data_IF_649236552477
#
_entry.id   IF_649236552477
#
_cell.length_a   1.000
_cell.length_b   1.000
_cell.length_c   1.000
_cell.angle_alpha   90.00
_cell.angle_beta   90.00
_cell.angle_gamma   90.00
#
_symmetry.space_group_name_H-M   'P 1'
#
loop_
_entity.id
_entity.type
_entity.pdbx_description
1 polymer ?
#
# COMPACT_ATOMS: atom_id res chain seq x y z
N UNK A 1 -1.04 -33.95 -32.13
CA UNK A 1 0.05 -32.58 -32.95
C UNK A 1 0.37 -32.05 -31.29
N UNK A 2 1.98 -32.76 -31.27
CA UNK A 2 2.42 -32.72 -29.69
C UNK A 2 2.41 -30.67 -29.29
N UNK A 3 2.15 -30.71 -28.35
CA UNK A 3 2.52 -29.35 -27.26
C UNK A 3 3.65 -29.39 -27.02
N UNK A 4 4.63 -28.76 -28.14
CA UNK A 4 6.04 -28.76 -27.11
C UNK A 4 6.04 -27.49 -26.37
N UNK A 5 6.13 -27.70 -25.40
CA UNK A 5 6.49 -26.47 -23.93
C UNK A 5 7.68 -25.80 -24.28
N UNK A 6 7.73 -24.60 -24.35
CA UNK A 6 9.25 -24.20 -24.24
C UNK A 6 9.93 -24.85 -22.88
N UNK A 7 10.90 -25.17 -22.82
CA UNK A 7 11.44 -26.09 -21.73
C UNK A 7 11.75 -25.08 -20.92
N UNK A 8 11.18 -24.39 -19.61
CA UNK A 8 11.16 -23.87 -18.21
C UNK A 8 12.14 -24.59 -17.75
N UNK A 9 13.19 -24.13 -17.26
CA UNK A 9 13.94 -24.49 -16.50
C UNK A 9 13.96 -25.36 -15.03
N UNK A 10 14.29 -26.70 -14.49
CA UNK A 10 13.35 -28.05 -13.86
C UNK A 10 13.69 -26.91 -12.58
N UNK A 11 12.10 -26.34 -11.90
CA UNK A 11 12.02 -25.34 -10.72
C UNK A 11 13.40 -25.92 -9.74
N UNK A 12 13.83 -24.73 -9.06
CA UNK A 12 14.84 -25.68 -8.24
C UNK A 12 14.65 -25.61 -6.83
N UNK A 13 14.42 -27.08 -6.26
CA UNK A 13 14.10 -26.76 -5.32
C UNK A 13 15.07 -26.26 -4.11
N UNK A 14 14.64 -25.34 -3.12
CA UNK A 14 15.65 -24.69 -2.59
C UNK A 14 16.68 -25.42 -1.85
N UNK A 15 17.63 -24.84 -1.50
CA UNK A 15 18.86 -25.96 -1.10
C UNK A 15 18.59 -26.40 0.60
N UNK A 16 17.11 -25.71 1.29
CA UNK A 16 16.70 -26.16 2.28
C UNK A 16 16.23 -27.40 2.51
N UNK A 17 15.37 -27.35 1.19
CA UNK A 17 14.70 -28.53 0.67
C UNK A 17 15.61 -30.06 0.98
N UNK A 18 16.65 -29.56 0.57
CA UNK A 18 17.77 -31.14 0.69
C UNK A 18 18.48 -30.77 1.77
N UNK A 19 18.74 -29.99 3.18
CA UNK A 19 19.13 -30.65 4.13
C UNK A 19 18.48 -31.05 5.38
N UNK A 20 16.66 -30.90 5.05
CA UNK A 20 15.70 -31.25 6.10
C UNK A 20 15.13 -32.74 5.67
N UNK A 21 15.32 -33.00 4.85
CA UNK A 21 15.15 -34.55 4.51
C UNK A 21 15.12 -35.63 5.29
N UNK A 22 14.29 -36.20 5.93
CA UNK A 22 14.54 -37.21 7.59
C UNK A 22 13.59 -37.20 8.42
N UNK A 23 13.04 -35.66 8.94
CA UNK A 23 11.82 -35.56 9.63
C UNK A 23 10.61 -35.86 9.47
N UNK A 24 10.25 -37.09 10.22
CA UNK A 24 9.19 -37.50 10.34
C UNK A 24 8.04 -36.80 11.51
N UNK A 25 6.52 -37.04 11.08
CA UNK A 25 5.27 -36.29 11.94
C UNK A 25 5.49 -34.87 12.03
N UNK A 26 4.76 -34.25 12.69
CA UNK A 26 4.46 -32.74 13.11
C UNK A 26 5.70 -31.60 12.50
N UNK A 27 7.65 -32.06 13.04
CA UNK A 27 8.47 -31.01 12.57
C UNK A 27 8.64 -31.37 10.68
N UNK A 28 7.91 -32.69 10.44
CA UNK A 28 8.01 -33.02 8.89
C UNK A 28 7.13 -32.45 8.25
N UNK A 29 5.68 -32.11 8.65
CA UNK A 29 4.96 -31.40 8.18
C UNK A 29 4.85 -29.99 8.07
N UNK A 30 5.98 -29.44 9.13
CA UNK A 30 6.00 -27.91 9.27
C UNK A 30 6.98 -27.90 8.26
N UNK A 31 8.40 -28.55 7.86
CA UNK A 31 9.47 -28.42 7.10
C UNK A 31 8.51 -28.30 5.58
N UNK A 32 7.85 -29.24 5.35
CA UNK A 32 6.93 -29.01 4.07
C UNK A 32 6.64 -28.43 4.02
N UNK A 33 5.65 -27.46 4.90
CA UNK A 33 5.05 -26.32 4.95
C UNK A 33 5.61 -25.16 4.12
N UNK A 34 6.85 -24.78 5.29
CA UNK A 34 7.63 -23.84 5.30
C UNK A 34 8.58 -23.87 3.88
N UNK A 35 8.93 -25.45 3.35
CA UNK A 35 9.20 -25.71 1.62
C UNK A 35 8.46 -25.34 0.97
N UNK A 36 7.08 -25.63 0.85
CA UNK A 36 6.40 -25.31 -0.15
C UNK A 36 6.42 -23.78 -0.78
N UNK A 37 6.59 -23.70 -2.34
CA UNK A 37 6.77 -22.68 -3.12
C UNK A 37 6.23 -22.34 -4.34
N UNK A 38 5.50 -21.34 -4.38
CA UNK A 38 5.07 -20.96 -5.61
C UNK A 38 5.64 -20.44 -6.86
N UNK A 39 5.44 -21.11 -7.89
CA UNK A 39 6.31 -21.09 -8.94
C UNK A 39 6.50 -19.02 -9.30
N UNK A 40 7.03 -18.64 -9.93
CA UNK A 40 7.67 -17.64 -10.20
C UNK A 40 7.87 -16.69 -8.99
N UNK A 41 8.15 -16.87 -7.93
CA UNK A 41 8.60 -16.46 -6.76
C UNK A 41 10.41 -16.40 -6.87
N UNK A 42 10.83 -15.22 -6.62
CA UNK A 42 12.39 -15.28 -6.39
C UNK A 42 13.15 -16.52 -5.44
N UNK A 43 13.88 -16.63 -5.71
CA UNK A 43 15.08 -18.25 -5.55
C UNK A 43 14.77 -17.60 -3.96
N UNK A 44 14.96 -18.50 -3.03
CA UNK A 44 15.78 -18.69 -1.73
C UNK A 44 14.80 -18.70 -0.58
N UNK A 45 13.38 -18.27 -0.59
CA UNK A 45 12.44 -18.22 0.75
C UNK A 45 11.39 -19.08 -0.08
N UNK A 46 10.50 -19.92 0.81
CA UNK A 46 9.11 -20.70 0.60
C UNK A 46 8.28 -19.36 0.97
N UNK A 47 7.12 -19.34 -0.15
CA UNK A 47 5.90 -18.71 0.02
C UNK A 47 5.68 -18.09 1.24
N UNK A 48 5.89 -18.47 2.43
CA UNK A 48 4.92 -18.06 3.29
C UNK A 48 6.37 -17.12 4.57
N UNK A 49 7.49 -17.69 4.47
CA UNK A 49 8.50 -17.09 4.52
C UNK A 49 8.53 -15.88 3.42
N UNK A 50 8.47 -16.09 2.20
CA UNK A 50 8.59 -14.39 1.13
C UNK A 50 7.86 -13.64 1.56
N UNK A 51 6.15 -13.91 2.00
CA UNK A 51 4.90 -13.28 2.70
C UNK A 51 5.38 -12.60 4.19
N UNK A 52 6.42 -13.25 5.06
CA UNK A 52 6.60 -12.79 6.02
C UNK A 52 7.84 -11.98 5.83
N UNK A 53 8.51 -12.06 5.02
CA UNK A 53 9.47 -11.17 4.78
C UNK A 53 9.03 -9.88 4.19
N UNK A 54 8.27 -9.82 3.41
CA UNK A 54 7.21 -8.39 2.32
C UNK A 54 6.78 -8.29 3.35
N UNK A 55 6.14 -8.72 4.57
CA UNK A 55 5.23 -7.48 5.51
C UNK A 55 5.33 -6.39 6.01
N UNK A 56 7.17 -6.11 6.05
CA UNK A 56 7.48 -4.95 6.94
C UNK A 56 8.65 -4.58 5.59
N UNK A 57 8.67 -4.63 4.73
CA UNK A 57 9.58 -4.55 3.49
C UNK A 57 9.24 -2.78 2.82
N UNK A 58 7.93 -2.44 3.37
CA UNK A 58 7.49 -1.07 3.12
C UNK A 58 6.99 -0.22 4.90
N UNK A 59 8.15 -0.09 5.85
CA UNK A 59 8.03 -0.08 7.37
C UNK A 59 6.68 0.93 8.03
N UNK A 60 6.61 2.09 7.18
CA UNK A 60 5.51 3.14 7.30
C UNK A 60 4.69 2.64 6.67
N UNK A 61 4.71 2.15 5.78
CA UNK A 61 3.09 1.67 4.97
C UNK A 61 2.94 0.89 5.60
N UNK A 62 3.32 0.15 6.39
CA UNK A 62 2.64 -1.21 6.92
C UNK A 62 2.18 -1.02 8.33
N UNK A 63 3.07 0.26 8.99
CA UNK A 63 2.74 0.50 10.43
C UNK A 63 1.65 1.51 10.27
N UNK A 64 1.69 2.20 9.14
CA UNK A 64 0.32 3.29 9.06
C UNK A 64 -0.93 2.77 8.87
N UNK A 65 -0.84 1.48 7.89
CA UNK A 65 -1.88 0.49 7.97
C UNK A 65 -2.32 -0.16 9.47
N UNK A 66 -1.58 -0.86 10.05
CA UNK A 66 -2.12 -1.26 10.48
C UNK A 66 -2.50 -1.22 11.88
N UNK A 67 -1.78 0.64 12.41
CA UNK A 67 -1.91 1.96 13.76
C UNK A 67 -3.80 2.35 12.77
N UNK A 68 -3.82 2.58 11.40
CA UNK A 68 -5.19 2.85 11.00
C UNK A 68 -5.77 1.95 11.48
N UNK A 69 -5.85 0.77 10.98
CA UNK A 69 -7.24 -0.36 10.90
C UNK A 69 -7.40 -1.36 12.24
N UNK A 70 -6.24 -1.65 13.33
CA UNK A 70 -6.57 -1.94 14.61
C UNK A 70 -6.00 -1.92 15.40
N UNK A 71 -5.99 -0.19 15.76
CA UNK A 71 -5.96 0.20 17.17
C UNK A 71 -7.61 1.29 17.05
N UNK A 72 -7.70 1.83 18.50
CA UNK A 72 -8.79 2.44 19.02
C UNK A 72 -9.01 3.98 17.94
N UNK A 73 -8.30 4.01 17.18
CA UNK A 73 -7.95 5.48 16.35
C UNK A 73 -9.30 5.88 15.64
N UNK A 74 -10.10 5.03 14.73
CA UNK A 74 -11.04 5.34 14.14
C UNK A 74 -12.31 5.59 15.46
N UNK A 75 -12.14 5.38 16.40
CA UNK A 75 -13.43 5.17 17.79
C UNK A 75 -12.94 6.47 18.18
N UNK A 76 -11.57 7.19 18.49
CA UNK A 76 -11.35 8.12 19.12
C UNK A 76 -11.82 8.94 18.32
N UNK A 77 -11.27 9.36 17.18
CA UNK A 77 -11.76 10.22 16.04
C UNK A 77 -13.54 10.70 16.43
N UNK A 78 -14.08 9.24 16.37
CA UNK A 78 -15.82 9.62 16.66
C UNK A 78 -15.78 10.31 18.11
N UNK A 79 -15.63 9.75 18.83
CA UNK A 79 -15.35 10.67 20.47
C UNK A 79 -14.83 11.86 20.55
N UNK A 80 -13.46 11.65 19.83
CA UNK A 80 -13.30 13.48 19.76
C UNK A 80 -14.25 14.38 18.57
N UNK A 81 -15.00 13.93 17.71
CA UNK A 81 -16.29 14.71 17.44
C UNK A 81 -17.33 15.15 18.23
N UNK A 82 -17.61 14.10 19.16
CA UNK A 82 -18.42 14.02 20.39
C UNK A 82 -18.32 14.91 21.09
N UNK A 83 -17.23 14.65 21.45
CA UNK A 83 -16.61 15.37 22.98
C UNK A 83 -16.17 17.45 21.95
N UNK A 84 -16.15 17.45 20.99
CA UNK A 84 -16.03 18.49 20.29
C UNK A 84 -17.04 19.58 19.82
N UNK A 85 -18.26 18.65 19.82
CA UNK A 85 -20.10 19.40 19.77
C UNK A 85 -20.53 19.34 20.90
N UNK A 86 -20.39 18.97 22.20
CA UNK A 86 -20.42 19.10 23.45
C UNK A 86 -19.72 20.17 24.43
N UNK A 87 -18.80 20.54 23.66
CA UNK A 87 -17.65 21.24 24.30
C UNK A 87 -18.25 22.80 23.74
N UNK A 88 -18.90 22.32 22.49
CA UNK A 88 -18.93 23.80 21.92
C UNK A 88 -20.41 23.91 22.27
N UNK A 89 -21.40 23.30 22.79
CA UNK A 89 -22.93 23.23 23.77
C UNK A 89 -22.20 24.05 24.34
N UNK A 90 -21.61 23.76 25.59
CA UNK A 90 -21.66 24.00 27.03
C UNK A 90 -20.82 25.76 26.62
N UNK A 91 -19.99 25.20 26.24
CA UNK A 91 -19.61 27.08 26.08
C UNK A 91 -20.48 28.13 25.59
N UNK A 92 -21.23 27.93 24.58
CA UNK A 92 -22.58 28.86 24.10
C UNK A 92 -23.67 28.69 25.78
N UNK A 93 -23.81 27.82 26.01
CA UNK A 93 -24.70 27.79 27.38
C UNK A 93 -24.05 28.64 28.15
N UNK A 94 -22.92 28.46 28.13
CA UNK A 94 -22.28 29.21 29.33
C UNK A 94 -21.96 30.54 29.04
N UNK A 95 -21.71 31.46 28.09
CA UNK A 95 -21.59 32.80 27.41
C UNK A 95 -23.43 33.03 27.96
N UNK A 96 -24.42 32.45 27.31
CA UNK A 96 -25.83 32.85 27.29
C UNK A 96 -25.80 33.04 28.92
N UNK A 97 -25.33 31.92 29.42
CA UNK A 97 -26.26 32.07 31.04
C UNK A 97 -25.37 33.53 32.03
N UNK A 98 -23.86 33.61 31.13
CA UNK A 98 -23.10 34.60 32.42
C UNK A 98 -23.89 36.02 32.05
N UNK A 99 -25.02 36.33 31.54
CA UNK A 99 -25.62 37.62 31.05
C UNK A 99 -24.80 38.39 29.91
N UNK A 100 -23.42 37.80 29.07
CA UNK A 100 -23.70 38.01 28.06
C UNK A 100 -24.57 38.21 27.00
N UNK A 101 -25.51 38.18 26.82
CA UNK A 101 -26.43 37.93 26.47
C UNK A 101 -26.65 39.04 24.95
N UNK A 102 -26.20 40.08 25.09
CA UNK A 102 -26.31 40.99 23.65
C UNK A 102 -25.75 40.66 22.56
N UNK A 103 -25.69 39.55 22.02
CA UNK A 103 -25.03 39.78 20.70
C UNK A 103 -24.28 37.96 20.42
N UNK A 104 -24.98 37.09 21.09
CA UNK A 104 -24.82 36.07 20.53
C UNK A 104 -25.10 34.91 19.38
N UNK A 105 -25.99 35.66 19.30
CA UNK A 105 -26.65 35.29 17.81
C UNK A 105 -26.86 36.85 16.62
N UNK A 106 -26.25 37.51 17.16
CA UNK A 106 -25.56 39.08 16.16
C UNK A 106 -24.62 39.16 15.07
N UNK A 107 -24.68 38.23 14.08
CA UNK A 107 -23.53 38.15 13.58
C UNK A 107 -23.22 39.56 12.66
N UNK A 108 -24.18 40.84 12.83
CA UNK A 108 -23.93 42.06 12.35
C UNK A 108 -23.33 42.95 13.39
N UNK A 109 -22.68 42.65 14.79
CA UNK A 109 -21.88 43.50 15.65
C UNK A 109 -20.34 43.06 15.91
N UNK A 110 -19.59 43.50 15.52
CA UNK A 110 -18.58 43.76 14.90
C UNK A 110 -17.40 43.38 15.92
N UNK A 111 -17.58 43.36 17.12
CA UNK A 111 -17.08 42.98 18.37
C UNK A 111 -17.58 41.78 19.30
N UNK A 112 -19.07 41.41 19.71
CA UNK A 112 -19.58 40.20 20.19
C UNK A 112 -19.58 39.21 19.55
N UNK A 113 -20.20 39.49 18.33
CA UNK A 113 -20.36 37.93 17.48
C UNK A 113 -18.99 37.07 16.99
N UNK A 114 -18.16 38.01 16.79
CA UNK A 114 -16.51 37.58 16.68
C UNK A 114 -15.84 36.86 17.68
N UNK A 115 -16.27 37.12 19.00
CA UNK A 115 -15.71 36.40 19.94
C UNK A 115 -16.33 35.44 20.75
N UNK A 116 -17.65 35.41 20.62
CA UNK A 116 -18.34 34.04 20.76
C UNK A 116 -18.64 33.02 19.71
N UNK A 117 -18.35 33.59 18.03
CA UNK A 117 -17.74 32.78 17.59
C UNK A 117 -15.73 31.98 17.44
N UNK A 118 -15.27 32.59 18.30
CA UNK A 118 -13.92 32.19 18.40
C UNK A 118 -13.87 31.26 19.59
N UNK A 119 -14.97 31.98 20.17
CA UNK A 119 -15.15 30.87 21.54
C UNK A 119 -15.57 29.63 21.54
N UNK A 120 -16.47 29.45 20.30
CA UNK A 120 -17.04 28.06 19.90
C UNK A 120 -15.90 27.35 19.38
N UNK A 121 -15.20 27.96 18.48
CA UNK A 121 -13.89 27.29 17.62
C UNK A 121 -13.22 26.85 18.30
N UNK A 122 -12.89 27.29 19.76
CA UNK A 122 -11.60 27.07 20.26
C UNK A 122 -12.32 26.53 21.19
N UNK A 123 -13.43 25.76 21.65
CA UNK A 123 -13.96 25.08 22.59
C UNK A 123 -14.00 23.80 21.85
N UNK A 124 -14.75 24.05 20.37
CA UNK A 124 -14.66 23.05 19.53
C UNK A 124 -13.18 22.36 19.27
N UNK A 125 -12.30 22.98 19.16
CA UNK A 125 -10.82 22.51 19.00
C UNK A 125 -9.89 21.43 20.28
N UNK A 126 -10.53 22.18 21.55
CA UNK A 126 -10.15 21.58 22.96
C UNK A 126 -10.72 20.51 23.27
N UNK A 127 -12.52 20.55 22.54
CA UNK A 127 -13.07 19.30 22.77
C UNK A 127 -12.34 18.10 22.21
N UNK A 128 -12.13 18.55 20.92
CA UNK A 128 -11.80 17.59 19.82
C UNK A 128 -10.25 16.91 20.49
N UNK A 129 -9.37 17.48 20.89
CA UNK A 129 -8.05 17.56 21.18
C UNK A 129 -7.90 16.41 22.37
N UNK A 130 -8.92 17.07 23.35
CA UNK A 130 -8.97 16.14 24.63
C UNK A 130 -10.01 14.83 24.58
N UNK A 131 -10.96 14.90 23.81
CA UNK A 131 -11.48 14.06 23.79
C UNK A 131 -10.89 12.64 22.90
N UNK A 132 -10.19 13.64 22.04
CA UNK A 132 -9.11 12.40 21.29
C UNK A 132 -7.97 11.58 22.14
N UNK A 133 -7.35 12.41 22.64
CA UNK A 133 -6.25 12.30 23.48
C UNK A 133 -6.53 11.56 24.69
N UNK A 134 -8.03 11.47 25.34
CA UNK A 134 -8.40 10.94 26.58
C UNK A 134 -8.78 9.50 25.98
N UNK A 135 -9.78 8.97 24.77
CA UNK A 135 -9.55 7.79 24.42
C UNK A 135 -8.40 7.32 23.74
N UNK A 136 -7.82 7.86 23.57
CA UNK A 136 -6.51 7.30 22.49
C UNK A 136 -5.38 7.02 23.45
N UNK A 137 -5.33 7.71 24.38
CA UNK A 137 -4.42 7.63 25.72
C UNK A 137 -4.59 7.01 26.59
N UNK A 138 -6.14 6.02 26.58
CA UNK A 138 -6.65 5.24 27.87
C UNK A 138 -6.82 4.02 27.06
N UNK A 139 -6.69 4.16 25.58
CA UNK A 139 -6.40 2.98 25.05
C UNK A 139 -5.27 1.79 24.88
N UNK A 140 -3.81 2.67 25.05
CA UNK A 140 -2.78 2.80 24.96
C UNK A 140 -2.19 2.70 26.52
N UNK A 141 -2.86 3.44 27.34
CA UNK A 141 -1.92 3.30 28.85
C UNK A 141 -2.86 2.11 29.63
N UNK A 142 -4.31 2.08 29.36
CA UNK A 142 -5.31 1.64 29.96
C UNK A 142 -5.29 -0.24 29.45
N UNK A 143 -4.83 -0.01 28.20
CA UNK A 143 -5.34 -1.11 27.42
C UNK A 143 -4.13 -1.61 26.52
N UNK A 144 -2.86 -1.81 27.15
CA UNK A 144 -1.56 -2.78 26.21
C UNK A 144 -2.01 -3.72 26.11
N UNK A 145 -2.64 -4.69 26.68
CA UNK A 145 -2.35 -6.06 25.98
C UNK A 145 -3.38 -6.10 25.03
N UNK A 146 -5.02 -5.25 25.10
CA UNK A 146 -5.66 -5.83 24.33
C UNK A 146 -5.58 -5.04 22.76
N UNK A 147 -4.82 -3.52 22.82
CA UNK A 147 -3.84 -2.98 21.52
C UNK A 147 -2.70 -4.35 20.87
N UNK A 148 -1.96 -5.04 21.89
CA UNK A 148 -1.06 -5.71 21.06
C UNK A 148 -1.78 -6.89 20.58
N UNK A 149 -3.23 -7.91 20.91
CA UNK A 149 -3.58 -8.47 20.66
C UNK A 149 -4.57 -8.12 19.75
N UNK A 150 -4.98 -7.29 19.35
CA UNK A 150 -5.91 -7.22 18.01
C UNK A 150 -4.42 -6.19 16.83
N UNK A 151 -3.16 -5.94 17.20
CA UNK A 151 -2.53 -5.37 16.12
C UNK A 151 -1.64 -6.71 16.13
N UNK A 152 -1.54 -8.00 17.03
CA UNK A 152 -1.18 -9.43 16.75
C UNK A 152 -2.17 -10.31 15.82
N UNK A 153 -3.91 -10.15 16.30
CA UNK A 153 -4.32 -10.49 15.26
C UNK A 153 -4.42 -9.77 13.80
N UNK A 154 -4.38 -8.58 13.83
CA UNK A 154 -4.14 -7.83 12.43
C UNK A 154 -2.83 -8.35 11.70
N UNK A 155 -1.89 -8.21 11.88
CA UNK A 155 -0.65 -8.80 11.06
C UNK A 155 -1.23 -10.58 10.40
N UNK A 156 -1.62 -11.64 11.54
CA UNK A 156 -2.00 -12.62 11.71
C UNK A 156 -3.24 -12.87 10.28
N UNK A 157 -3.99 -12.04 10.42
CA UNK A 157 -4.96 -12.22 8.99
C UNK A 157 -4.45 -11.49 8.03
N UNK A 158 -3.63 -10.06 7.90
CA UNK A 158 -2.73 -9.61 7.04
C UNK A 158 -2.03 -10.80 6.21
N UNK A 159 -1.26 -11.57 7.04
CA UNK A 159 -0.59 -12.71 6.18
C UNK A 159 -1.31 -13.58 5.34
N UNK A 160 -2.39 -13.97 6.49
CA UNK A 160 -2.90 -15.17 5.75
C UNK A 160 -4.12 -14.72 4.43
N UNK A 161 -4.37 -13.20 4.34
CA UNK A 161 -5.03 -12.71 3.15
C UNK A 161 -3.71 -12.55 2.04
N UNK A 162 -2.80 -12.16 2.43
CA UNK A 162 -1.54 -11.75 1.81
C UNK A 162 -1.41 -13.29 0.80
N UNK A 163 -1.06 -14.07 1.54
CA UNK A 163 -0.68 -15.89 1.10
C UNK A 163 -1.43 -15.84 0.31
N UNK A 164 -2.96 -16.38 0.74
CA UNK A 164 -3.82 -16.34 -0.17
C UNK A 164 -4.10 -15.13 -1.29
N UNK A 165 -3.79 -14.07 -1.69
CA UNK A 165 -3.79 -13.55 -2.92
C UNK A 165 -2.63 -13.83 -3.51
N UNK A 166 -1.79 -14.06 -3.28
CA UNK A 166 -0.42 -14.36 -3.62
C UNK A 166 -0.79 -15.72 -4.05
N UNK A 167 -1.34 -16.78 -3.73
CA UNK A 167 -1.60 -18.18 -4.14
C UNK A 167 -2.62 -18.17 -5.13
N UNK A 168 -3.78 -17.13 -5.04
CA UNK A 168 -4.54 -16.67 -6.13
C UNK A 168 -4.30 -15.79 -7.58
N UNK A 169 -2.81 -15.19 -7.43
CA UNK A 169 -2.62 -14.00 -8.08
C UNK A 169 -3.05 -14.54 -9.57
N UNK A 170 -2.43 -15.41 -10.33
CA UNK A 170 -2.73 -16.10 -11.66
C UNK A 170 -3.68 -16.50 -12.15
N UNK A 171 -4.46 -16.66 -11.64
CA UNK A 171 -6.45 -16.91 -11.34
C UNK A 171 -6.77 -15.40 -11.34
N UNK A 172 -6.45 -14.45 -10.31
CA UNK A 172 -6.72 -13.27 -10.48
C UNK A 172 -6.16 -12.21 -11.73
N UNK A 173 -5.07 -12.46 -12.46
CA UNK A 173 -4.78 -11.78 -13.16
C UNK A 173 -5.09 -12.33 -14.56
N UNK A 174 -5.79 -13.51 -15.02
CA UNK A 174 -6.74 -14.26 -16.05
C UNK A 174 -8.23 -13.51 -16.14
N UNK A 175 -8.54 -13.42 -14.62
CA UNK A 175 -9.97 -12.46 -14.72
C UNK A 175 -9.85 -11.22 -15.08
N UNK A 176 -8.37 -10.46 -14.49
CA UNK A 176 -8.05 -9.21 -15.17
C UNK A 176 -7.91 -9.15 -16.99
N UNK A 177 -8.06 -10.44 -17.65
CA UNK A 177 -7.93 -10.52 -18.96
C UNK A 177 -6.74 -10.44 -19.26
N UNK A 178 -5.21 -10.50 -18.39
CA UNK A 178 -4.36 -10.58 -19.09
C UNK A 178 -3.67 -11.97 -19.59
N UNK A 179 -3.02 -12.18 -20.62
CA UNK A 179 -2.21 -13.51 -21.68
C UNK A 179 -1.57 -13.60 -21.30
N UNK A 180 -0.60 -14.17 -22.03
CA UNK A 180 0.98 -15.50 -21.83
C UNK A 180 0.80 -14.07 -23.15
N UNK A 181 2.53 -13.95 -23.31
CA UNK A 181 2.93 -13.38 -25.00
C UNK A 181 2.80 -14.63 -25.88
N UNK A 182 2.54 -14.01 -26.87
CA UNK A 182 2.56 -14.86 -28.58
C UNK A 182 3.38 -14.87 -28.46
N UNK A 183 3.89 -15.70 -29.56
CA UNK A 183 5.06 -16.55 -30.23
C UNK A 183 6.27 -15.17 -30.73
N UNK A 184 5.12 -14.49 -31.44
CA UNK A 184 5.94 -13.01 -32.22
C UNK A 184 5.93 -12.47 -31.73
N UNK A 185 5.65 -11.82 -30.27
CA UNK A 185 5.88 -10.54 -29.64
C UNK A 185 6.48 -10.86 -29.01
N UNK A 186 7.24 -12.33 -28.81
CA UNK A 186 8.06 -12.94 -27.56
C UNK A 186 9.40 -12.60 -28.85
N UNK A 187 9.37 -13.37 -30.05
CA UNK A 187 10.53 -13.19 -30.52
C UNK A 187 10.98 -11.97 -31.52
N UNK A 188 9.58 -10.93 -31.57
CA UNK A 188 10.11 -9.68 -32.31
C UNK A 188 10.33 -8.81 -31.02
N UNK A 189 9.85 -8.61 -29.91
CA UNK A 189 9.99 -7.16 -28.82
C UNK A 189 10.59 -7.96 -27.94
N UNK A 190 10.20 -9.06 -27.42
CA UNK A 190 11.21 -9.53 -25.52
C UNK A 190 12.29 -10.39 -25.53
N UNK A 191 12.50 -11.12 -26.71
CA UNK A 191 13.49 -12.36 -26.47
C UNK A 191 15.12 -11.12 -26.13
N UNK A 192 15.31 -10.27 -27.23
CA UNK A 192 16.60 -9.88 -27.07
C UNK A 192 16.48 -9.01 -25.74
N UNK A 193 15.53 -8.21 -25.36
CA UNK A 193 15.35 -7.47 -24.16
C UNK A 193 15.44 -8.34 -22.89
N UNK A 194 14.78 -9.35 -22.62
CA UNK A 194 15.16 -10.04 -21.56
C UNK A 194 16.23 -10.82 -21.55
N UNK A 195 17.04 -11.62 -22.62
CA UNK A 195 18.35 -11.74 -22.57
C UNK A 195 19.11 -10.74 -22.01
N UNK A 196 18.98 -10.01 -22.52
CA UNK A 196 20.21 -9.15 -21.68
C UNK A 196 19.75 -8.35 -20.16
N UNK A 197 18.35 -8.35 -19.85
CA UNK A 197 18.25 -8.29 -18.75
C UNK A 197 19.01 -9.82 -17.76
N UNK A 198 18.58 -10.94 -18.14
CA UNK A 198 19.19 -12.12 -17.84
C UNK A 198 20.53 -12.13 -17.41
N UNK A 199 21.43 -11.56 -18.30
CA UNK A 199 23.16 -11.52 -18.29
C UNK A 199 23.21 -10.35 -17.46
N UNK A 200 22.77 -9.54 -17.96
CA UNK A 200 23.34 -8.38 -17.20
C UNK A 200 23.09 -8.84 -15.50
N UNK A 201 22.20 -8.82 -15.23
CA UNK A 201 21.47 -8.85 -13.97
C UNK A 201 22.03 -10.17 -12.89
N UNK A 202 22.49 -11.24 -13.45
CA UNK A 202 22.86 -12.38 -13.51
C UNK A 202 21.62 -13.26 -12.64
N UNK A 203 20.58 -13.16 -13.14
CA UNK A 203 19.71 -13.71 -12.69
C UNK A 203 19.35 -15.14 -12.32
N UNK A 204 19.20 -16.14 -11.43
CA UNK A 204 18.92 -17.24 -11.53
C UNK A 204 17.67 -18.01 -12.08
N UNK A 205 16.60 -17.02 -11.56
CA UNK A 205 15.32 -17.20 -11.93
C UNK A 205 14.71 -16.33 -12.71
N UNK A 206 13.56 -16.19 -13.30
CA UNK A 206 12.91 -15.21 -13.76
C UNK A 206 11.04 -15.26 -13.36
N UNK A 207 10.78 -13.82 -13.50
CA UNK A 207 9.06 -14.26 -12.93
C UNK A 207 8.50 -15.06 -14.14
N UNK A 208 6.69 -15.21 -14.00
CA UNK A 208 6.10 -15.21 -15.36
C UNK A 208 5.98 -13.83 -16.30
N UNK A 209 5.71 -13.69 -17.08
CA UNK A 209 5.53 -12.84 -18.06
C UNK A 209 4.05 -12.71 -18.98
N UNK A 210 3.32 -11.62 -18.97
CA UNK A 210 2.09 -11.74 -19.09
C UNK A 210 1.90 -10.52 -19.70
N UNK A 211 0.80 -9.97 -20.74
CA UNK A 211 0.48 -8.76 -21.92
C UNK A 211 -0.94 -8.85 -21.40
N UNK A 212 -1.34 -7.62 -21.21
CA UNK A 212 -2.57 -6.52 -21.32
C UNK A 212 -2.48 -6.32 -22.71
N UNK A 213 -3.45 -6.21 -23.42
CA UNK A 213 -3.65 -5.80 -24.66
C UNK A 213 -4.67 -4.06 -24.41
N UNK A 214 -3.90 -3.46 -24.27
CA UNK A 214 -4.27 -1.78 -24.10
C UNK A 214 -2.63 -1.01 -24.80
N UNK A 215 -3.16 -0.07 -25.39
CA UNK A 215 -2.13 0.62 -26.03
C UNK A 215 -1.98 1.67 -25.45
N UNK A 216 -1.74 1.80 -24.22
CA UNK A 216 -1.21 2.61 -23.36
C UNK A 216 0.20 1.94 -22.41
N UNK A 217 1.22 2.53 -22.87
CA UNK A 217 2.18 2.26 -22.12
C UNK A 217 2.78 2.15 -20.55
N UNK A 218 2.19 0.54 -20.17
CA UNK A 218 2.52 0.43 -18.65
C UNK A 218 3.26 -0.82 -18.47
N UNK A 219 3.86 -0.96 -16.90
CA UNK A 219 4.62 -2.17 -16.85
C UNK A 219 4.34 -2.26 -15.19
N UNK A 220 3.83 -3.42 -14.84
CA UNK A 220 3.71 -3.37 -13.68
C UNK A 220 4.30 -5.16 -13.16
N UNK A 221 4.88 -5.08 -11.64
CA UNK A 221 5.23 -6.19 -11.22
C UNK A 221 4.19 -6.66 -9.87
N UNK A 222 3.63 -7.89 -10.21
CA UNK A 222 3.02 -8.54 -8.91
C UNK A 222 4.30 -9.90 -8.60
N UNK A 223 3.51 -10.50 -7.39
CA UNK A 223 4.44 -11.20 -6.62
C UNK A 223 5.04 -12.15 -7.21
N UNK A 224 4.60 -12.54 -8.44
CA UNK A 224 5.25 -13.92 -9.06
C UNK A 224 5.27 -13.66 -10.77
N UNK A 225 4.79 -12.43 -11.03
CA UNK A 225 4.36 -12.14 -12.75
C UNK A 225 4.55 -10.56 -12.59
N UNK A 226 5.26 -10.62 -14.04
CA UNK A 226 5.38 -9.12 -14.63
C UNK A 226 4.47 -8.67 -15.46
N UNK A 227 3.49 -8.02 -15.94
CA UNK A 227 2.66 -8.18 -16.71
C UNK A 227 2.96 -6.49 -17.67
N UNK A 228 2.90 -6.36 -18.65
CA UNK A 228 3.69 -5.45 -19.31
C UNK A 228 2.09 -5.67 -20.49
N UNK A 229 1.98 -4.14 -20.93
CA UNK A 229 1.01 -3.60 -21.95
C UNK A 229 1.36 -3.35 -23.34
N UNK A 230 0.52 -3.85 -24.45
CA UNK A 230 1.31 -3.89 -25.58
C UNK A 230 1.63 -2.27 -26.34
N UNK A 231 0.86 -0.91 -25.61
CA UNK A 231 1.87 -0.40 -25.90
C UNK A 231 3.12 -0.04 -25.78
N UNK A 232 3.67 -0.78 -24.67
CA UNK A 232 4.82 -0.29 -24.04
C UNK A 232 6.09 -1.55 -24.86
N UNK A 233 5.55 -2.92 -25.41
CA UNK A 233 6.67 -3.75 -25.94
C UNK A 233 6.77 -3.20 -27.06
N UNK A 234 5.40 -2.53 -27.80
CA UNK A 234 5.27 -1.85 -29.74
C UNK A 234 6.07 -0.72 -29.18
N UNK A 235 6.05 -0.04 -28.29
CA UNK A 235 6.44 1.42 -28.66
C UNK A 235 8.09 1.93 -27.78
N UNK A 236 8.18 0.97 -27.19
CA UNK A 236 9.83 0.98 -26.99
C UNK A 236 10.91 0.40 -27.67
N UNK A 237 12.19 0.73 -27.30
CA UNK A 237 13.63 0.02 -28.41
C UNK A 237 13.63 -1.25 -27.45
N UNK A 238 14.57 -2.32 -28.08
CA UNK A 238 15.16 -3.13 -27.32
C UNK A 238 16.05 -2.66 -25.73
N UNK A 239 16.60 -1.87 -25.72
CA UNK A 239 17.30 -0.98 -25.03
C UNK A 239 16.85 -0.35 -23.53
N UNK A 240 15.41 0.28 -24.55
CA UNK A 240 14.42 0.88 -23.23
C UNK A 240 13.73 0.12 -22.91
N UNK A 241 13.54 -0.96 -23.48
CA UNK A 241 12.51 -1.85 -22.88
C UNK A 241 13.27 -3.02 -22.02
N UNK A 242 14.68 -2.97 -21.98
CA UNK A 242 15.64 -3.74 -21.09
C UNK A 242 15.42 -3.21 -20.06
N UNK A 243 15.84 -2.10 -20.09
CA UNK A 243 15.81 -0.79 -19.18
C UNK A 243 14.85 -1.11 -17.98
N UNK A 244 13.77 -0.86 -18.64
CA UNK A 244 12.06 -0.91 -17.82
C UNK A 244 11.82 -2.52 -16.91
N UNK A 245 12.31 -3.82 -17.85
CA UNK A 245 11.98 -4.64 -17.62
C UNK A 245 13.58 -4.64 -16.34
N UNK A 246 14.49 -4.61 -16.45
CA UNK A 246 15.25 -4.38 -15.15
C UNK A 246 15.23 -3.58 -14.11
N UNK A 247 14.27 -2.73 -14.15
CA UNK A 247 13.68 -1.92 -13.20
C UNK A 247 12.36 -3.02 -12.22
N UNK A 248 11.65 -3.60 -13.37
CA UNK A 248 10.71 -4.36 -12.41
C UNK A 248 11.29 -5.13 -12.00
N UNK A 249 12.30 -6.13 -13.00
CA UNK A 249 13.18 -7.02 -12.19
C UNK A 249 13.40 -7.17 -10.36
N UNK A 250 14.09 -5.58 -10.29
CA UNK A 250 14.21 -5.04 -8.97
C UNK A 250 13.51 -5.45 -7.56
N UNK A 251 11.68 -4.98 -8.38
CA UNK A 251 10.87 -4.61 -7.85
C UNK A 251 10.31 -5.92 -7.69
N UNK A 252 10.55 -7.13 -8.25
CA UNK A 252 10.01 -8.47 -8.24
C UNK A 252 10.69 -9.00 -7.50
N UNK A 253 12.30 -9.11 -7.74
CA UNK A 253 13.31 -9.40 -6.21
C UNK A 253 13.38 -8.62 -4.99
N UNK A 254 12.86 -7.65 -4.93
CA UNK A 254 12.85 -6.79 -3.15
C UNK A 254 11.51 -7.10 -2.74
N UNK A 255 10.54 -7.76 -3.46
CA UNK A 255 9.14 -8.21 -3.19
C UNK A 255 8.30 -6.90 -2.45
N UNK A 256 8.83 -5.86 -3.60
CA UNK A 256 7.80 -4.60 -3.65
C UNK A 256 5.79 -4.76 -3.44
N UNK A 257 6.11 -5.69 -4.82
CA UNK A 257 4.75 -6.23 -4.83
C UNK A 257 4.20 -6.91 -3.88
N UNK A 258 4.75 -7.53 -2.95
CA UNK A 258 3.83 -8.23 -1.76
C UNK A 258 3.89 -7.46 -0.76
N UNK A 259 4.85 -6.15 -0.63
CA UNK A 259 4.72 -5.39 0.23
C UNK A 259 3.71 -4.67 0.17
N UNK A 260 3.45 -4.01 -1.53
CA UNK A 260 2.02 -3.44 -1.52
C UNK A 260 0.92 -4.13 -0.98
N UNK A 261 0.81 -5.57 -1.16
CA UNK A 261 -0.25 -6.42 -0.89
C UNK A 261 -0.24 -6.68 0.94
N UNK A 262 0.60 -6.66 1.28
CA UNK A 262 0.65 -6.47 3.02
C UNK A 262 0.06 -5.29 3.34
N UNK A 263 0.18 -3.96 2.73
CA UNK A 263 -0.35 -2.74 3.39
C UNK A 263 -1.72 -3.08 3.03
N UNK A 264 -2.39 -3.47 2.09
CA UNK A 264 -3.87 -3.38 1.22
C UNK A 264 -4.26 -4.70 2.60
N UNK A 265 -3.56 -5.73 2.91
CA UNK A 265 -3.96 -6.67 3.22
C UNK A 265 -4.00 -6.28 5.35
N UNK A 266 -3.35 -5.57 5.61
CA UNK A 266 -3.30 -4.79 7.25
C UNK A 266 -4.34 -3.73 7.13
N UNK A 267 -4.48 -3.38 6.21
CA UNK A 267 -5.60 -2.16 5.90
C UNK A 267 -6.86 -2.01 6.14
N UNK A 268 -7.28 -3.42 5.77
CA UNK A 268 -8.30 -4.02 5.01
C UNK A 268 -9.76 -3.26 5.75
N UNK A 269 -9.70 -3.33 6.96
CA UNK A 269 -10.78 -2.71 7.47
C UNK A 269 -11.36 -1.53 7.20
N UNK A 270 -10.24 -0.24 7.51
CA UNK A 270 -10.20 0.74 7.06
C UNK A 270 -10.60 0.68 5.36
N UNK A 271 -9.59 0.20 4.67
CA UNK A 271 -10.24 -0.53 3.42
C UNK A 271 -11.41 -0.30 2.56
N UNK A 272 -12.06 -1.16 3.58
CA UNK A 272 -13.71 -1.59 3.52
C UNK A 272 -14.48 -0.52 3.37
N UNK A 273 -13.87 0.20 4.61
CA UNK A 273 -14.96 1.55 5.26
C UNK A 273 -14.98 2.50 4.44
N UNK A 274 -13.37 2.95 3.60
CA UNK A 274 -13.02 4.11 2.85
C UNK A 274 -13.91 3.46 1.29
N UNK A 275 -14.07 2.21 1.22
CA UNK A 275 -14.35 2.17 -0.04
C UNK A 275 -15.75 2.36 0.09
N UNK A 276 -16.41 2.05 1.04
CA UNK A 276 -17.94 2.38 1.45
C UNK A 276 -18.48 3.44 1.24
N UNK A 277 -17.61 4.40 2.08
CA UNK A 277 -17.60 5.94 1.79
C UNK A 277 -17.62 6.38 0.50
N UNK A 278 -17.02 6.12 -0.83
CA UNK A 278 -17.04 6.49 -1.65
C UNK A 278 -17.73 5.90 -2.75
N UNK A 279 -18.12 4.05 -2.53
CA UNK A 279 -19.13 4.32 -2.70
C UNK A 279 -20.76 5.07 -2.63
N UNK A 280 -20.78 5.30 -1.64
CA UNK A 280 -22.28 5.64 -0.87
C UNK A 280 -22.30 7.49 -1.19
N UNK A 281 -21.12 8.34 -1.75
CA UNK A 281 -20.79 9.48 -2.10
C UNK A 281 -21.32 9.46 -3.95
N UNK A 282 -21.16 8.58 -4.18
CA UNK A 282 -21.00 8.16 -5.88
C UNK A 282 -20.24 8.35 -6.40
N UNK A 283 -18.83 8.55 -6.24
CA UNK A 283 -17.91 7.96 -6.50
C UNK A 283 -17.56 6.86 -7.76
N UNK A 284 -17.80 7.08 -8.83
CA UNK A 284 -18.06 5.85 -9.73
C UNK A 284 -16.23 5.81 -10.12
N UNK A 285 -15.86 4.90 -9.67
CA UNK A 285 -14.21 4.46 -10.00
C UNK A 285 -14.51 3.51 -11.54
N UNK A 286 -14.34 4.66 -12.61
CA UNK A 286 -14.07 3.77 -13.55
C UNK A 286 -12.72 4.41 -14.38
N UNK A 287 -11.98 3.61 -15.55
CA UNK A 287 -10.87 3.84 -15.95
C UNK A 287 -10.63 5.45 -16.33
N UNK A 288 -9.90 6.13 -16.04
CA UNK A 288 -9.59 7.36 -16.34
C UNK A 288 -9.89 7.38 -17.85
N UNK A 289 -10.69 8.04 -17.86
CA UNK A 289 -10.63 8.64 -19.69
C UNK A 289 -9.54 9.98 -19.74
N UNK A 290 -8.27 9.31 -20.00
CA UNK A 290 -7.29 10.27 -20.24
C UNK A 290 -7.74 10.82 -21.61
N UNK A 291 -8.14 11.76 -21.59
CA UNK A 291 -8.37 13.10 -22.84
C UNK A 291 -6.86 13.20 -23.51
N UNK A 292 -6.80 11.80 -24.28
CA UNK A 292 -5.70 11.92 -26.04
C UNK A 292 -6.11 12.91 -26.55
N UNK A 293 -5.72 14.04 -26.89
CA UNK A 293 -6.13 14.80 -27.78
C UNK A 293 -5.64 14.11 -29.70
N UNK A 294 -6.22 13.25 -30.04
CA UNK A 294 -5.61 13.40 -31.32
C UNK A 294 -6.02 14.54 -31.89
N UNK A 295 -4.45 15.52 -32.63
CA UNK A 295 -5.00 17.14 -33.14
C UNK A 295 -5.49 15.55 -34.70
N UNK A 296 -6.76 15.84 -34.81
CA UNK A 296 -7.19 15.31 -36.23
C UNK A 296 -6.63 17.09 -37.33
N UNK A 297 -6.55 17.16 -38.21
CA UNK A 297 -5.94 17.93 -38.85
C UNK A 297 -7.36 18.38 -39.11
N UNK A 298 -8.10 19.77 -39.18
CA UNK A 298 -9.25 20.48 -39.74
C UNK A 298 -10.36 20.89 -38.85
N UNK A 299 -10.12 21.40 -37.82
CA UNK A 299 -11.35 22.21 -37.16
C UNK A 299 -11.04 23.02 -36.16
N UNK A 300 -11.46 24.17 -36.14
CA UNK A 300 -10.68 25.50 -35.21
C UNK A 300 -11.63 25.11 -33.36
N UNK A 301 -10.58 25.64 -32.44
CA UNK A 301 -10.36 25.91 -31.21
C UNK A 301 -11.90 25.57 -30.65
N UNK A 302 -11.77 24.77 -29.67
CA UNK A 302 -12.13 24.69 -28.30
C UNK A 302 -11.23 24.51 -27.35
N UNK A 303 -10.69 25.01 -26.35
CA UNK A 303 -10.34 24.90 -25.49
C UNK A 303 -11.09 24.56 -23.79
N UNK A 304 -11.89 23.10 -23.96
CA UNK A 304 -12.59 22.70 -22.73
C UNK A 304 -11.28 22.35 -21.54
N UNK A 305 -10.53 23.07 -20.60
CA UNK A 305 -10.48 22.88 -19.63
C UNK A 305 -11.68 23.02 -18.69
N UNK A 306 -11.93 21.38 -18.31
CA UNK A 306 -12.70 22.07 -16.75
C UNK A 306 -12.70 20.22 -16.48
N UNK A 307 -12.34 19.37 -15.29
CA UNK A 307 -13.04 18.55 -14.65
C UNK A 307 -14.70 18.57 -14.74
N UNK A 308 -15.32 17.81 -15.64
CA UNK A 308 -16.46 17.43 -15.56
C UNK A 308 -16.45 16.42 -14.52
N UNK A 309 -16.44 16.31 -13.36
CA UNK A 309 -16.74 15.64 -12.12
C UNK A 309 -18.71 16.03 -12.94
N UNK A 310 -19.44 15.09 -13.19
CA UNK A 310 -20.50 15.03 -13.28
C UNK A 310 -20.90 15.08 -11.69
N UNK A 311 -21.37 16.79 -11.14
CA UNK A 311 -21.69 16.22 -9.82
C UNK A 311 -22.92 15.48 -9.95
N UNK A 312 -23.04 14.52 -9.19
CA UNK A 312 -24.20 13.74 -9.45
C UNK A 312 -24.96 14.19 -7.74
N UNK A 313 -26.15 14.99 -8.17
CA UNK A 313 -26.89 15.15 -6.93
C UNK A 313 -26.57 14.95 -5.88
N UNK A 314 -26.22 15.44 -4.92
CA UNK A 314 -25.52 15.25 -3.31
C UNK A 314 -26.81 14.56 -2.73
N UNK A 315 -26.54 13.07 -2.92
CA UNK A 315 -27.85 12.94 -2.48
C UNK A 315 -27.54 12.58 -0.97
N UNK A 316 -28.94 12.30 0.00
CA UNK A 316 -28.48 12.04 1.27
C UNK A 316 -27.61 10.95 1.67
N UNK A 317 -28.02 9.99 0.96
CA UNK A 317 -26.99 9.08 1.33
C UNK A 317 -25.12 9.22 1.15
N UNK A 318 -24.81 10.21 0.18
CA UNK A 318 -23.50 10.48 -0.20
C UNK A 318 -23.27 11.61 0.89
N UNK A 319 -23.95 12.47 1.45
CA UNK A 319 -23.92 12.77 3.02
C UNK A 319 -23.68 12.03 4.11
N UNK A 320 -24.68 11.29 4.37
CA UNK A 320 -24.46 10.50 5.48
C UNK A 320 -23.25 9.46 5.40
N UNK A 321 -23.07 8.83 4.31
CA UNK A 321 -22.07 7.94 4.17
C UNK A 321 -20.47 8.38 4.28
N UNK A 322 -20.03 10.04 4.02
CA UNK A 322 -19.88 10.68 4.28
C UNK A 322 -19.39 11.23 5.49
N UNK A 323 -20.71 11.74 6.27
CA UNK A 323 -20.52 11.86 8.03
C UNK A 323 -20.19 10.33 8.35
N UNK A 324 -20.60 8.98 8.38
CA UNK A 324 -20.07 8.09 8.86
C UNK A 324 -18.76 7.52 8.45
N UNK A 325 -18.35 8.04 7.71
CA UNK A 325 -17.04 7.38 6.77
C UNK A 325 -15.82 8.29 7.07
N UNK A 326 -16.03 9.48 7.57
CA UNK A 326 -15.46 10.77 7.59
C UNK A 326 -13.79 10.10 8.41
N UNK A 327 -13.47 9.23 9.43
CA UNK A 327 -12.28 8.79 9.94
C UNK A 327 -11.67 7.89 8.61
N UNK A 328 -12.56 7.16 8.57
CA UNK A 328 -11.66 6.41 7.86
C UNK A 328 -11.49 6.96 6.25
N UNK A 329 -11.65 7.94 5.69
CA UNK A 329 -11.20 9.34 4.91
C UNK A 329 -9.98 9.82 5.17
N UNK A 330 -9.95 10.22 6.31
CA UNK A 330 -8.95 11.10 6.95
C UNK A 330 -7.98 10.13 7.65
N UNK A 331 -7.86 9.08 7.69
CA UNK A 331 -6.62 8.13 7.82
C UNK A 331 -6.28 7.41 6.62
N UNK A 332 -6.89 7.28 5.60
CA UNK A 332 -6.26 6.83 4.34
C UNK A 332 -5.35 7.84 3.62
N UNK A 333 -6.33 9.15 4.03
CA UNK A 333 -5.76 10.30 2.87
C UNK A 333 -4.75 11.37 3.65
N UNK A 334 -4.59 10.83 5.09
CA UNK A 334 -3.30 12.03 5.92
C UNK A 334 -2.06 11.12 6.50
N UNK A 335 -2.66 9.78 6.56
CA UNK A 335 -1.71 8.77 7.15
C UNK A 335 -1.19 7.77 6.71
N UNK A 336 -2.24 6.89 5.87
CA UNK A 336 -1.84 5.75 4.90
C UNK A 336 -1.30 6.13 4.10
N UNK A 337 -1.93 7.21 2.57
CA UNK A 337 -1.11 7.89 1.87
C UNK A 337 0.07 7.96 1.81
N UNK A 338 0.36 9.39 2.83
CA UNK A 338 2.00 9.76 2.77
C UNK A 338 2.66 8.71 2.96
N UNK A 339 2.18 7.96 4.25
CA UNK A 339 3.69 6.98 4.32
C UNK A 339 3.87 5.94 3.27
N UNK A 340 2.37 5.60 2.73
CA UNK A 340 3.18 4.49 1.82
C UNK A 340 3.59 5.49 0.86
N UNK A 341 3.14 6.35 0.13
CA UNK A 341 4.15 7.43 -0.86
C UNK A 341 5.61 7.18 -0.36
N UNK A 342 5.83 7.66 0.66
CA UNK A 342 7.80 7.86 1.06
C UNK A 342 7.95 6.67 1.05
N UNK A 343 7.92 5.42 1.49
CA UNK A 343 8.19 4.12 1.13
C UNK A 343 8.16 3.35 -0.54
N UNK A 344 7.11 3.97 -1.18
CA UNK A 344 6.97 3.74 -2.59
C UNK A 344 8.01 4.43 -3.04
N UNK A 345 8.51 5.60 -3.14
CA UNK A 345 9.51 6.58 -3.89
C UNK A 345 10.63 5.89 -3.15
N UNK A 346 11.18 5.12 -1.95
CA UNK A 346 12.33 4.72 -1.91
C UNK A 346 12.45 3.58 -2.49
N UNK A 347 11.25 2.69 -2.99
CA UNK A 347 11.31 1.29 -3.41
C UNK A 347 11.61 1.95 -4.99
N UNK A 348 11.32 2.70 -5.55
CA UNK A 348 11.61 3.04 -7.27
C UNK A 348 12.84 3.77 -7.47
N UNK A 349 13.40 4.67 -6.37
CA UNK A 349 14.48 4.58 -6.71
C UNK A 349 15.76 3.84 -6.60
N UNK A 350 15.45 2.54 -5.25
CA UNK A 350 16.07 1.95 -5.53
C UNK A 350 15.85 0.82 -6.43
N UNK A 351 15.21 1.00 -6.72
CA UNK A 351 14.26 0.18 -8.37
C UNK A 351 15.78 0.71 -10.03
N UNK A 352 15.72 1.98 -9.78
CA UNK A 352 16.10 2.53 -10.68
C UNK A 352 18.11 2.53 -10.48
N UNK A 353 18.30 2.24 -9.50
CA UNK A 353 19.20 2.65 -8.78
C UNK A 353 19.97 0.80 -8.98
N UNK A 354 19.16 0.03 -8.80
CA UNK A 354 19.48 -1.76 -9.17
C UNK A 354 19.63 -1.70 -10.82
N UNK A 355 18.67 -0.81 -11.61
CA UNK A 355 18.88 -1.45 -12.88
C UNK A 355 20.04 -0.65 -13.45
N UNK A 356 20.57 0.46 -13.32
CA UNK A 356 21.87 1.20 -13.42
C UNK A 356 22.71 0.46 -12.87
N UNK A 357 22.92 -0.08 -11.75
CA UNK A 357 24.12 -0.52 -11.41
C UNK A 357 24.10 -2.21 -12.72
N UNK A 358 23.19 -2.46 -13.39
CA UNK A 358 23.24 -3.75 -14.18
C UNK A 358 23.98 -3.05 -15.13
N UNK A 359 24.11 -2.09 -15.29
CA UNK A 359 24.11 -1.38 -16.38
C UNK A 359 23.05 -1.43 -17.78
N UNK A 360 22.23 -0.43 -17.22
CA UNK A 360 20.52 -0.52 -17.68
C UNK A 360 20.06 0.55 -17.52
N UNK A 361 21.06 1.32 -16.64
CA UNK A 361 20.48 2.90 -16.44
C UNK A 361 20.09 3.93 -18.05
N UNK A 362 21.41 3.08 -18.60
CA UNK A 362 20.56 4.39 -19.67
C UNK A 362 19.58 4.30 -20.77
N UNK A 363 19.58 3.11 -20.92
CA UNK A 363 17.72 2.19 -21.12
C UNK A 363 16.52 3.05 -20.63
N UNK A 364 16.66 2.59 -19.52
CA UNK A 364 15.82 3.10 -18.77
C UNK A 364 15.25 4.72 -18.48
N UNK A 365 16.07 5.40 -18.45
CA UNK A 365 16.54 6.74 -18.67
C UNK A 365 15.54 7.45 -19.92
N UNK A 366 15.68 6.74 -21.36
CA UNK A 366 15.35 7.10 -22.66
C UNK A 366 13.74 7.00 -22.27
N UNK A 367 13.73 5.86 -22.32
CA UNK A 367 12.15 4.85 -21.46
C UNK A 367 11.42 5.85 -20.82
N UNK A 368 11.83 6.39 -19.73
CA UNK A 368 11.64 7.61 -18.90
C UNK A 368 11.23 9.04 -19.43
N UNK A 369 12.10 9.36 -20.39
CA UNK A 369 11.88 10.75 -21.37
C UNK A 369 10.81 10.64 -22.17
N UNK A 370 10.92 9.28 -22.76
CA UNK A 370 9.29 9.12 -23.84
C UNK A 370 8.05 8.58 -23.65
N UNK A 371 7.96 7.68 -22.02
CA UNK A 371 6.80 7.65 -21.55
C UNK A 371 6.21 8.78 -20.13
N UNK A 372 5.28 9.44 -20.45
CA UNK A 372 4.68 10.43 -19.47
C UNK A 372 4.28 9.87 -18.12
N UNK A 373 4.12 10.33 -17.29
CA UNK A 373 3.81 9.69 -16.15
C UNK A 373 2.69 9.31 -16.32
N UNK A 374 2.26 7.94 -16.25
CA UNK A 374 1.09 7.35 -16.62
C UNK A 374 1.06 6.24 -15.10
N UNK A 375 0.45 6.09 -14.13
CA UNK A 375 0.27 5.28 -12.95
C UNK A 375 -1.44 5.68 -12.63
N UNK A 376 -2.62 5.28 -13.48
CA UNK A 376 -3.76 4.81 -12.94
C UNK A 376 -4.21 3.52 -12.19
N UNK A 377 -4.18 3.65 -11.05
CA UNK A 377 -4.52 2.60 -10.24
C UNK A 377 -5.83 2.26 -10.11
N UNK A 378 -6.41 0.95 -10.27
CA UNK A 378 -7.28 0.37 -10.90
C UNK A 378 -8.48 0.18 -10.17
N UNK A 379 -8.48 0.14 -8.65
CA UNK A 379 -9.31 0.34 -7.53
C UNK A 379 -9.30 1.78 -6.93
N UNK A 380 -10.42 2.28 -6.52
CA UNK A 380 -10.07 3.23 -5.49
C UNK A 380 -8.97 2.82 -4.69
N UNK A 381 -8.57 2.23 -3.86
CA UNK A 381 -7.48 1.51 -2.99
C UNK A 381 -6.37 2.03 -3.58
N UNK A 382 -6.32 0.64 -5.03
CA UNK A 382 -4.77 0.97 -5.57
C UNK A 382 -4.17 1.97 -6.55
N UNK A 383 -5.30 3.05 -6.46
CA UNK A 383 -4.70 4.38 -6.93
C UNK A 383 -5.11 5.11 -5.72
N UNK A 384 -5.23 5.07 -4.70
CA UNK A 384 -4.74 5.99 -3.65
C UNK A 384 -3.16 5.47 -3.17
N UNK A 385 -3.04 4.61 -3.23
CA UNK A 385 -1.49 4.04 -2.80
C UNK A 385 -0.92 3.92 -3.77
N UNK A 386 -0.97 4.07 -5.00
CA UNK A 386 0.01 3.71 -6.36
C UNK A 386 -0.25 5.19 -7.05
N UNK A 387 -0.18 6.42 -6.45
CA UNK A 387 -0.69 7.23 -7.16
C UNK A 387 0.70 8.24 -6.73
N UNK A 388 1.73 7.32 -6.19
CA UNK A 388 2.82 7.94 -5.46
C UNK A 388 4.32 8.15 -5.95
N UNK A 389 4.05 7.44 -7.33
CA UNK A 389 5.67 7.81 -8.16
C UNK A 389 6.34 8.82 -8.06
N UNK A 390 7.78 8.69 -7.41
CA UNK A 390 8.44 10.37 -7.96
C UNK A 390 8.17 10.83 -8.68
N UNK A 391 7.92 12.27 -8.83
CA UNK A 391 8.18 12.93 -10.52
C UNK A 391 9.26 12.24 -11.55
N UNK A 392 9.41 12.06 -12.38
CA UNK A 392 9.97 11.68 -13.39
C UNK A 392 11.43 12.06 -13.80
N UNK A 393 11.43 13.82 -13.81
CA UNK A 393 12.84 14.66 -14.29
C UNK A 393 13.98 14.33 -12.60
N UNK A 394 12.76 14.02 -11.08
CA UNK A 394 13.75 13.44 -10.23
C UNK A 394 14.30 12.12 -10.08
N UNK A 395 13.56 10.81 -11.23
CA UNK A 395 14.62 9.59 -11.10
C UNK A 395 15.49 10.04 -12.11
N UNK A 396 14.77 10.82 -13.05
CA UNK A 396 16.51 11.37 -14.35
C UNK A 396 17.75 11.40 -13.67
N UNK A 397 17.13 12.54 -12.95
CA UNK A 397 18.59 13.56 -11.95
C UNK A 397 19.23 12.65 -10.92
N UNK A 398 18.66 11.44 -10.75
CA UNK A 398 19.02 10.69 -9.63
C UNK A 398 19.91 9.40 -10.49
N UNK A 399 19.42 9.08 -11.59
CA UNK A 399 20.07 8.36 -12.38
C UNK A 399 21.12 8.56 -13.14
N UNK A 400 21.13 10.39 -13.59
CA UNK A 400 22.57 10.67 -13.92
C UNK A 400 23.13 11.20 -12.91
N UNK A 401 23.03 11.20 -12.03
CA UNK A 401 23.80 11.20 -10.40
C UNK A 401 24.58 10.28 -9.96
N UNK A 402 23.90 9.22 -10.29
CA UNK A 402 24.63 7.80 -9.32
C UNK A 402 24.32 7.81 -7.77
N UNK A 403 23.14 8.73 -7.39
CA UNK A 403 23.36 9.37 -5.80
C UNK A 403 22.42 8.34 -5.22
N UNK A 404 21.92 7.52 -5.74
CA UNK A 404 21.60 6.23 -4.94
C UNK A 404 22.08 4.98 -5.05
N UNK A 405 22.28 4.41 -3.86
CA UNK A 405 23.05 2.82 -3.70
C UNK A 405 22.32 1.92 -4.14
N UNK A 406 22.76 1.41 -5.05
CA UNK A 406 21.57 0.00 -5.18
C UNK A 406 21.68 -0.66 -4.36
N UNK A 407 20.77 -1.34 -4.13
CA UNK A 407 20.30 -2.49 -3.13
C UNK A 407 21.67 -3.68 -2.50
N UNK A 408 22.12 -3.43 -1.29
CA UNK A 408 23.14 -4.23 -1.01
C UNK A 408 23.60 -5.51 -1.16
N UNK A 409 22.29 -6.70 -1.30
CA UNK A 409 22.43 -7.79 -2.23
C UNK A 409 21.66 -7.15 -3.33
N UNK A 410 21.80 -7.81 -4.67
CA UNK A 410 21.16 -8.19 -5.57
C UNK A 410 20.18 -9.03 -5.71
N UNK A 411 18.46 -8.31 -5.24
CA UNK A 411 17.68 -9.11 -5.20
C UNK A 411 16.78 -9.85 -4.31
N UNK A 412 17.27 -10.04 -2.72
CA UNK A 412 16.09 -10.99 -2.05
C UNK A 412 15.73 -10.65 -0.66
N UNK A 413 14.50 -10.41 -0.26
CA UNK A 413 13.82 -10.29 0.97
C UNK A 413 14.84 -11.57 1.34
N UNK A 414 15.62 -11.43 2.50
CA UNK A 414 15.97 -12.40 3.48
C UNK A 414 15.34 -13.29 4.43
N UNK A 415 16.41 -14.16 4.83
CA UNK A 415 15.87 -14.58 6.44
C UNK A 415 15.35 -13.38 7.35
N UNK A 416 16.35 -12.35 7.42
CA UNK A 416 16.61 -11.64 8.52
C UNK A 416 14.96 -10.92 8.75
N UNK A 417 14.55 -10.76 7.26
CA UNK A 417 13.32 -9.59 7.32
C UNK A 417 12.02 -10.47 8.23
N UNK A 418 12.22 -12.05 7.84
CA UNK A 418 11.37 -13.32 8.20
C UNK A 418 11.50 -13.19 10.09
N UNK A 419 12.78 -12.84 10.32
CA UNK A 419 13.05 -12.67 11.40
C UNK A 419 12.56 -11.63 12.46
N UNK A 420 12.60 -10.35 11.77
CA UNK A 420 11.59 -9.08 12.21
C UNK A 420 10.16 -9.23 12.57
N UNK A 421 9.27 -10.20 11.54
CA UNK A 421 7.98 -10.20 11.21
C UNK A 421 8.11 -11.16 12.65
N UNK A 422 8.33 -12.36 12.64
CA UNK A 422 8.54 -13.07 14.36
C UNK A 422 8.64 -12.53 15.45
N UNK A 423 9.76 -12.11 15.21
CA UNK A 423 9.57 -10.77 16.62
C UNK A 423 8.81 -10.48 16.74
N UNK A 424 8.39 -8.99 15.89
CA UNK A 424 7.27 -8.61 16.06
C UNK A 424 5.74 -9.11 16.48
N UNK A 425 5.74 -10.19 16.05
CA UNK A 425 4.69 -11.06 16.64
C UNK A 425 4.89 -12.22 17.84
N UNK A 426 5.91 -12.52 18.29
CA UNK A 426 6.13 -12.85 19.29
C UNK A 426 5.80 -11.73 20.48
N UNK A 427 7.03 -10.48 20.44
CA UNK A 427 6.27 -9.62 21.33
C UNK A 427 4.91 -9.21 21.35
N UNK A 428 4.37 -9.23 20.32
CA UNK A 428 2.89 -8.45 21.01
C UNK A 428 2.21 -9.45 21.37
N UNK A 429 2.58 -10.81 20.97
CA UNK A 429 1.89 -11.93 21.42
C UNK A 429 1.93 -11.83 22.79
N UNK A 430 3.20 -12.05 23.61
CA UNK A 430 3.66 -12.37 25.19
C UNK A 430 2.87 -10.50 25.81
N UNK A 431 3.00 -9.49 25.22
CA UNK A 431 2.10 -8.39 25.69
C UNK A 431 0.82 -8.50 26.04
N UNK A 432 -0.14 -9.08 24.75
CA UNK A 432 -1.18 -9.77 25.04
C UNK A 432 -1.68 -10.35 25.94
N UNK A 433 -0.70 -11.56 25.94
CA UNK A 433 -0.65 -12.84 27.13
C UNK A 433 -0.27 -12.54 28.57
N UNK A 434 0.06 -11.16 28.89
CA UNK A 434 1.26 -10.96 29.85
C UNK A 434 -0.24 -10.69 31.20
N UNK A 435 -1.13 -10.26 30.91
CA UNK A 435 -2.36 -10.65 32.07
C UNK A 435 -2.55 -11.52 32.24
N UNK A 436 -2.36 -12.89 31.52
CA UNK A 436 -2.56 -14.04 32.23
C UNK A 436 -1.48 -14.80 32.45
N UNK A 437 -0.57 -14.52 33.02
CA UNK A 437 0.64 -15.03 33.70
C UNK A 437 0.81 -15.01 34.81
N UNK A 438 0.81 -16.02 35.74
CA UNK A 438 0.86 -15.76 37.21
C UNK A 438 2.05 -15.03 37.02
N UNK A 439 1.65 -14.27 38.55
CA UNK A 439 3.04 -13.24 39.12
C UNK A 439 3.18 -11.86 38.22
N UNK A 440 2.31 -11.22 36.97
CA UNK A 440 2.41 -9.83 36.46
C UNK A 440 1.29 -9.66 37.98
N UNK A 441 0.34 -9.60 38.15
CA UNK A 441 -0.18 -8.95 39.30
C UNK A 441 0.10 -8.68 40.51
N UNK A 442 1.51 -9.69 40.88
CA UNK A 442 2.02 -9.27 42.02
C UNK A 442 2.38 -8.30 42.05
N UNK A 443 3.25 -7.59 41.46
CA UNK A 443 4.07 -6.33 40.54
C UNK A 443 2.98 -5.30 40.47
N UNK A 444 2.46 -4.76 39.98
CA UNK A 444 1.35 -3.62 39.50
C UNK A 444 0.41 -3.01 40.68
N UNK A 445 -0.07 -4.26 41.91
CA UNK A 445 -0.66 -3.94 43.03
C UNK A 445 0.32 -3.26 43.69
N UNK A 446 1.45 -2.46 43.83
CA UNK A 446 2.53 -2.01 44.21
C UNK A 446 2.10 -0.14 43.93
N UNK A 447 1.76 -0.14 42.59
CA UNK A 447 1.75 1.10 42.01
C UNK A 447 0.20 1.04 41.66
N UNK A 448 -0.05 1.12 42.86
CA UNK A 448 -1.69 2.61 42.67
C UNK A 448 -2.11 2.94 41.78
N UNK A 449 -2.14 2.88 40.85
CA UNK A 449 -3.27 3.22 39.58
C UNK A 449 -4.15 1.81 39.18
N UNK A 450 -5.52 1.75 39.78
CA UNK A 450 -6.29 0.96 38.81
C UNK A 450 -8.10 1.67 39.52
N UNK A 451 -8.59 2.53 39.32
CA UNK A 451 -9.72 2.53 39.52
C UNK A 451 -10.58 2.51 38.20
N UNK A 452 -11.70 0.94 38.27
CA UNK A 452 -12.79 0.90 37.27
C UNK A 452 -13.17 1.52 36.54
#
# INVERSE_FOLDING_TARGET
MSEEAVPLPPGDVSPVARSRQGRRGVLGLYDRVLAWRCDGLPPGLGTIEWCMAGAFRMPGAATAALASAWTAVVVALWVALVSAIGSVVVTLFGITFSGHTAGVLNFSSHTAGGLTFIAAIASAVIGFGSGFAATYASSYLGALPVVAAALFVGIVLGLVIGIVATVMEPTLLRWKGYRRPSRREWELHLSDAMQTVVDNMKLRATPKLLIMDTPVPQAWTHSRTIVLSKGLIEGLDSGELAGVLAHEMVHWQQGDAIANRMILAFGWPVAALYSLGMFLSGARFGPKAQQGVVPAAGTAGTHVSGQTVVKGTTSVMAVLGWMLLWPSYLLTKFVMVPAAARDSRTAEYQADAGAAAAGLGGGLQRALERIAPWEGGRTAWEAVLSATHPPMELRIEALEAHDVTPPEEPGTLNRTHVGVTWTVLVVLLGVALAPFIPGYHAHVHHSGYWPW
#
